data_IF_709446672279
#
_entry.id   IF_709446672279
#
_cell.length_a   1.000
_cell.length_b   1.000
_cell.length_c   1.000
_cell.angle_alpha   90.00
_cell.angle_beta   90.00
_cell.angle_gamma   90.00
#
_symmetry.space_group_name_H-M   'P 1'
#
loop_
_entity.id
_entity.type
_entity.pdbx_description
1 polymer ?
#
# COMPACT_ATOMS: atom_id res chain seq x y z
N UNK A 1 -21.14 -18.52 23.90
CA UNK A 1 -20.63 -16.86 24.55
C UNK A 1 -20.36 -16.28 23.47
N UNK A 2 -20.33 -14.99 23.77
CA UNK A 2 -19.92 -13.98 22.81
C UNK A 2 -18.70 -14.01 22.07
N UNK A 3 -18.46 -13.57 20.39
CA UNK A 3 -17.04 -13.60 20.21
C UNK A 3 -16.61 -12.37 21.27
N UNK A 4 -15.40 -12.64 21.59
CA UNK A 4 -14.38 -11.47 22.19
C UNK A 4 -13.88 -10.32 21.16
N UNK A 5 -14.50 -9.04 21.84
CA UNK A 5 -14.08 -7.44 20.96
C UNK A 5 -12.87 -7.50 20.37
N UNK A 6 -13.04 -6.27 19.23
CA UNK A 6 -11.47 -6.61 18.62
C UNK A 6 -10.59 -6.22 19.33
N UNK A 7 -10.58 -5.46 20.19
CA UNK A 7 -9.43 -4.75 21.05
C UNK A 7 -9.00 -6.11 22.24
N UNK A 8 -9.74 -7.22 22.87
CA UNK A 8 -9.65 -8.32 23.24
C UNK A 8 -8.38 -9.24 22.40
N UNK A 9 -9.07 -9.31 21.28
CA UNK A 9 -8.37 -10.09 19.78
C UNK A 9 -7.24 -9.13 19.86
N UNK A 10 -6.83 -8.15 20.15
CA UNK A 10 -4.93 -7.07 19.48
C UNK A 10 -4.93 -7.93 20.56
N UNK A 11 -5.19 -7.73 22.05
CA UNK A 11 -4.76 -7.79 23.50
C UNK A 11 -4.31 -9.74 23.57
N UNK A 12 -4.81 -10.02 22.66
CA UNK A 12 -4.25 -11.60 23.04
C UNK A 12 -2.99 -11.79 22.06
N UNK A 13 -3.07 -11.25 20.70
CA UNK A 13 -2.02 -11.39 19.72
C UNK A 13 -0.93 -10.57 20.18
N UNK A 14 -1.00 -9.41 20.77
CA UNK A 14 0.08 -9.04 21.58
C UNK A 14 0.70 -9.45 22.63
N UNK A 15 -0.13 -9.91 23.43
CA UNK A 15 0.79 -11.01 24.76
C UNK A 15 1.62 -12.26 24.20
N UNK A 16 0.86 -13.02 23.13
CA UNK A 16 1.53 -13.59 22.13
C UNK A 16 2.59 -13.59 21.78
N UNK A 17 2.88 -12.38 20.91
CA UNK A 17 4.40 -11.99 20.41
C UNK A 17 4.86 -11.52 21.67
N UNK A 18 4.68 -10.87 22.92
CA UNK A 18 5.74 -10.40 23.80
C UNK A 18 6.48 -11.42 24.32
N UNK A 19 5.98 -12.15 24.66
CA UNK A 19 6.28 -13.52 25.66
C UNK A 19 7.74 -13.77 24.51
N UNK A 20 7.83 -14.40 23.40
CA UNK A 20 8.25 -14.98 22.38
C UNK A 20 9.39 -13.94 21.85
N UNK A 21 9.00 -12.48 22.27
CA UNK A 21 10.26 -11.13 21.80
C UNK A 21 11.05 -11.21 22.97
N UNK A 22 12.85 -11.20 22.54
CA UNK A 22 13.48 -10.73 23.28
C UNK A 22 13.15 -9.77 23.69
N UNK A 23 13.67 -8.88 25.24
CA UNK A 23 13.32 -7.13 25.64
C UNK A 23 13.85 -6.21 24.54
N UNK A 24 14.99 -6.07 23.75
CA UNK A 24 14.81 -4.67 22.79
C UNK A 24 13.72 -4.94 21.87
N UNK A 25 13.25 -6.11 21.68
CA UNK A 25 12.56 -5.94 20.42
C UNK A 25 10.87 -5.78 20.99
N UNK A 26 10.85 -6.19 21.86
CA UNK A 26 9.52 -5.87 22.42
C UNK A 26 8.49 -4.29 22.45
N UNK A 27 9.24 -3.65 21.64
CA UNK A 27 8.79 -2.05 21.83
C UNK A 27 9.29 -1.64 20.58
N UNK A 28 8.60 -1.94 19.25
CA UNK A 28 8.88 -1.12 18.17
C UNK A 28 8.30 -0.16 17.72
N UNK A 29 8.99 0.59 17.18
CA UNK A 29 8.37 2.48 16.93
C UNK A 29 7.75 2.46 15.99
N UNK A 30 8.17 1.35 15.04
CA UNK A 30 8.08 1.19 13.47
C UNK A 30 6.62 0.36 13.07
N UNK A 31 5.88 0.42 12.30
CA UNK A 31 5.30 -1.06 11.69
C UNK A 31 5.70 -0.57 10.16
N UNK A 32 5.67 -1.55 9.38
CA UNK A 32 5.71 -1.49 8.33
C UNK A 32 4.90 -2.95 7.37
N UNK A 33 4.18 -2.20 6.51
CA UNK A 33 3.46 -3.64 5.91
C UNK A 33 3.56 -3.34 4.60
N UNK A 34 4.31 -4.69 4.13
CA UNK A 34 4.77 -4.71 2.70
C UNK A 34 4.05 -5.61 1.98
N UNK A 35 3.69 -4.64 0.78
CA UNK A 35 2.96 -5.17 -0.45
C UNK A 35 3.31 -6.09 -1.56
N UNK A 36 2.88 -6.81 -2.21
CA UNK A 36 3.38 -7.66 -3.71
C UNK A 36 4.58 -6.76 -4.37
N UNK A 37 5.97 -7.64 -4.35
CA UNK A 37 7.61 -7.10 -4.55
C UNK A 37 7.99 -6.71 -3.90
N UNK A 38 7.51 -5.88 -2.71
CA UNK A 38 8.60 -5.58 -1.80
C UNK A 38 8.77 -6.78 -0.45
N UNK A 39 8.29 -7.90 -0.03
CA UNK A 39 9.28 -8.67 0.75
C UNK A 39 9.94 -8.87 1.22
N UNK A 40 11.00 -8.42 0.09
CA UNK A 40 12.55 -8.41 0.28
C UNK A 40 13.15 -7.47 1.33
N UNK A 41 11.96 -6.29 1.77
CA UNK A 41 12.64 -5.68 2.77
C UNK A 41 12.58 -5.89 4.07
N UNK A 42 11.72 -6.94 4.34
CA UNK A 42 12.07 -8.21 5.78
C UNK A 42 13.64 -8.15 5.89
N UNK A 43 13.88 -8.34 4.51
CA UNK A 43 15.48 -8.85 4.12
C UNK A 43 16.89 -7.86 4.78
N UNK A 44 16.09 -6.66 5.00
CA UNK A 44 17.31 -5.67 5.12
C UNK A 44 17.12 -5.87 6.88
N UNK A 45 16.19 -5.93 7.44
CA UNK A 45 16.54 -6.41 8.84
C UNK A 45 17.55 -6.95 9.41
N UNK A 46 18.68 -6.67 10.73
CA UNK A 46 19.78 -7.15 11.10
C UNK A 46 19.25 -8.12 11.45
N UNK A 47 19.74 -9.48 10.83
CA UNK A 47 19.77 -10.86 11.37
C UNK A 47 20.30 -11.09 12.79
N UNK A 48 20.68 -10.49 13.11
CA UNK A 48 21.44 -10.32 14.80
C UNK A 48 19.98 -10.19 16.09
N UNK A 49 18.79 -9.44 15.57
CA UNK A 49 17.84 -8.52 16.05
C UNK A 49 16.60 -9.28 15.61
N UNK A 50 16.50 -10.01 14.93
CA UNK A 50 15.20 -10.62 13.84
C UNK A 50 14.03 -11.95 14.88
N UNK A 51 13.22 -11.89 14.78
CA UNK A 51 12.38 -13.04 14.92
C UNK A 51 10.92 -13.23 14.14
N UNK A 52 10.80 -14.53 13.54
CA UNK A 52 9.79 -14.40 12.76
C UNK A 52 8.62 -15.07 13.52
N UNK A 53 7.41 -14.80 12.75
CA UNK A 53 6.59 -15.50 13.28
C UNK A 53 5.42 -15.99 12.12
N UNK A 54 4.91 -16.92 12.10
CA UNK A 54 3.81 -17.23 10.77
C UNK A 54 2.69 -16.59 11.11
N UNK A 55 1.66 -16.38 10.71
CA UNK A 55 0.53 -15.05 10.87
C UNK A 55 -0.42 -16.20 11.34
N UNK A 56 -0.27 -17.26 10.97
CA UNK A 56 -1.19 -18.23 11.51
C UNK A 56 -1.08 -18.84 13.30
N UNK A 57 0.01 -18.69 13.53
CA UNK A 57 0.27 -18.77 15.14
C UNK A 57 -0.03 -17.97 15.84
N UNK A 58 -0.32 -16.38 15.27
CA UNK A 58 -1.02 -15.24 16.30
C UNK A 58 -2.18 -15.67 16.39
N UNK A 59 -2.67 -15.64 17.16
CA UNK A 59 -3.71 -15.73 17.80
C UNK A 59 -4.75 -14.28 16.76
N UNK A 60 -5.91 -14.74 16.74
CA UNK A 60 -6.75 -13.85 15.84
C UNK A 60 -6.30 -13.39 14.72
N UNK A 61 -5.22 -13.61 14.65
CA UNK A 61 -4.33 -13.01 13.00
C UNK A 61 -4.48 -13.68 12.06
N UNK A 62 -5.11 -12.80 10.45
CA UNK A 62 -6.38 -13.23 9.38
C UNK A 62 -4.63 -13.96 8.89
N UNK A 63 -5.60 -15.58 8.36
CA UNK A 63 -4.21 -16.26 7.30
C UNK A 63 -4.12 -15.18 6.26
N UNK A 64 -2.91 -14.90 5.72
CA UNK A 64 -2.59 -14.16 4.47
C UNK A 64 -2.84 -14.96 3.09
N UNK A 65 -3.84 -14.24 2.55
CA UNK A 65 -3.76 -15.08 0.98
C UNK A 65 -3.96 -14.04 -0.21
N UNK A 66 -3.47 -12.98 0.36
CA UNK A 66 -2.83 -11.72 -0.86
C UNK A 66 -2.32 -10.81 -0.55
N UNK A 67 -1.30 -10.20 -1.51
CA UNK A 67 -0.67 -9.37 -1.21
C UNK A 67 -0.58 -8.02 -1.92
N UNK A 68 -0.27 -6.78 -1.39
CA UNK A 68 -1.09 -5.60 -2.67
C UNK A 68 0.01 -4.19 -1.86
N UNK A 69 0.56 -3.19 -2.67
CA UNK A 69 1.00 -2.39 -1.90
C UNK A 69 1.18 -0.49 -2.35
N UNK A 70 0.79 0.46 -1.69
CA UNK A 70 0.41 1.77 -2.52
C UNK A 70 1.38 2.88 -1.94
N UNK A 71 1.35 4.43 -2.38
CA UNK A 71 2.31 5.69 -2.04
C UNK A 71 1.01 6.74 -2.66
N UNK A 72 1.34 7.29 -1.36
CA UNK A 72 -0.03 8.09 -1.49
C UNK A 72 0.18 9.13 -0.51
N UNK A 73 -0.42 10.34 -0.52
CA UNK A 73 -0.23 11.39 -0.10
C UNK A 73 -1.63 12.01 0.65
N UNK A 74 -2.38 11.18 -0.41
CA UNK A 74 -3.97 11.28 -0.22
C UNK A 74 -5.10 10.24 -0.82
N UNK A 75 -6.27 9.92 -0.41
CA UNK A 75 -7.02 8.52 -1.47
C UNK A 75 -8.19 9.05 -1.45
N UNK A 76 -8.75 8.74 -2.41
CA UNK A 76 -10.33 8.61 -2.91
C UNK A 76 -10.56 6.99 -2.25
N UNK A 77 -11.79 7.15 -1.32
CA UNK A 77 -12.02 5.55 -0.58
C UNK A 77 -13.43 5.35 -1.06
N UNK A 78 -13.61 4.76 -2.78
CA UNK A 78 -14.74 4.44 -3.08
C UNK A 78 -15.76 3.30 -2.27
N UNK A 79 -15.32 2.41 -1.81
CA UNK A 79 -15.54 1.56 -1.27
C UNK A 79 -16.74 1.96 -0.07
N UNK A 80 -15.26 2.99 0.92
CA UNK A 80 -15.77 3.27 2.03
C UNK A 80 -17.25 4.46 2.04
N UNK A 81 -16.82 5.53 0.63
CA UNK A 81 -18.65 5.92 0.49
C UNK A 81 -19.50 5.14 0.16
N UNK A 82 -19.50 4.42 -0.20
CA UNK A 82 -20.55 3.08 -0.57
C UNK A 82 -20.63 1.92 1.19
N UNK A 83 -19.89 2.65 1.82
CA UNK A 83 -20.37 1.64 3.20
C UNK A 83 -19.25 0.44 3.28
N UNK A 84 -18.59 0.34 2.83
CA UNK A 84 -17.66 -1.03 3.41
C UNK A 84 -16.64 -0.12 3.83
N UNK A 85 -16.44 0.38 4.76
CA UNK A 85 -15.45 1.24 6.03
C UNK A 85 -15.50 -0.01 6.89
N UNK A 86 -13.53 0.19 7.47
CA UNK A 86 -13.14 -0.56 8.69
C UNK A 86 -13.78 -0.19 9.92
N UNK A 87 -13.70 0.38 9.95
CA UNK A 87 -14.62 1.60 11.28
C UNK A 87 -16.14 1.30 11.40
N UNK A 88 -17.07 1.03 10.04
CA UNK A 88 -18.07 0.50 10.30
C UNK A 88 -18.33 -0.24 11.38
N UNK A 89 -19.82 -0.47 11.95
CA UNK A 89 -20.11 -1.15 12.76
C UNK A 89 -19.60 -0.34 14.55
N UNK A 90 -20.15 -0.74 16.18
CA UNK A 90 -19.44 -0.29 17.28
C UNK A 90 -18.03 0.05 17.44
N UNK A 91 -18.01 1.41 17.92
CA UNK A 91 -16.79 1.76 18.12
C UNK A 91 -15.69 1.32 19.36
N UNK A 92 -14.80 1.03 19.28
CA UNK A 92 -13.88 0.36 20.15
C UNK A 92 -13.14 1.93 20.53
N UNK A 93 -13.58 1.89 21.57
CA UNK A 93 -12.63 3.46 22.34
C UNK A 93 -11.20 3.24 23.15
N UNK A 94 -11.31 2.61 23.08
CA UNK A 94 -9.94 1.86 23.31
C UNK A 94 -8.89 2.07 22.36
N UNK A 95 -9.14 2.00 21.19
CA UNK A 95 -8.29 2.43 19.93
C UNK A 95 -8.10 3.59 19.55
N UNK A 96 -9.84 4.49 20.02
CA UNK A 96 -10.09 6.01 18.95
C UNK A 96 -11.14 6.19 19.00
N UNK A 97 -11.58 7.36 18.57
CA UNK A 97 -12.78 8.31 18.56
C UNK A 97 -13.51 8.07 17.67
N UNK A 98 -14.80 7.90 17.46
CA UNK A 98 -15.76 6.97 16.53
C UNK A 98 -15.67 8.01 15.53
N UNK A 99 -15.12 9.04 14.97
CA UNK A 99 -15.35 10.32 14.00
C UNK A 99 -13.70 10.50 13.71
N UNK A 100 -12.89 10.29 13.38
CA UNK A 100 -11.28 10.43 12.87
C UNK A 100 -11.54 11.12 12.32
N UNK A 101 -10.57 12.58 11.80
CA UNK A 101 -10.78 13.77 10.68
C UNK A 101 -9.00 12.40 9.99
N UNK A 102 -9.30 12.53 8.48
CA UNK A 102 -8.60 11.89 7.93
C UNK A 102 -7.92 12.92 6.72
N UNK A 103 -8.50 14.29 6.91
CA UNK A 103 -7.94 15.56 6.13
C UNK A 103 -6.44 15.43 6.38
N UNK A 104 -5.41 14.43 7.14
CA UNK A 104 -3.93 15.07 7.78
C UNK A 104 -3.52 13.60 7.74
N UNK A 105 -4.19 12.73 6.94
CA UNK A 105 -4.24 11.24 6.93
C UNK A 105 -2.89 10.32 6.82
N UNK A 106 -2.25 11.21 5.95
CA UNK A 106 -0.63 11.06 5.47
C UNK A 106 0.34 12.09 5.79
N UNK A 107 0.98 12.11 6.82
CA UNK A 107 2.19 12.73 7.76
C UNK A 107 2.93 13.23 6.63
N UNK A 108 2.97 14.78 6.62
CA UNK A 108 3.99 15.34 6.02
C UNK A 108 4.96 15.76 6.70
N UNK A 109 5.44 15.38 7.69
CA UNK A 109 7.01 15.26 7.93
C UNK A 109 7.19 13.91 7.51
N UNK A 110 6.72 13.06 7.73
CA UNK A 110 7.08 11.67 7.23
C UNK A 110 7.62 11.82 5.30
N UNK A 111 6.21 12.40 5.06
CA UNK A 111 6.98 12.73 3.36
C UNK A 111 7.79 13.85 3.15
N UNK A 112 7.90 14.50 4.21
CA UNK A 112 9.23 15.19 3.59
C UNK A 112 10.51 14.45 4.18
N UNK A 113 10.35 13.43 5.07
CA UNK A 113 11.27 12.56 5.53
C UNK A 113 11.92 11.68 4.14
N UNK A 114 10.68 11.32 3.58
CA UNK A 114 11.43 10.43 2.54
C UNK A 114 11.83 11.22 1.41
N UNK A 115 11.24 12.28 0.84
CA UNK A 115 11.53 12.98 -0.01
C UNK A 115 13.76 13.08 0.16
N UNK A 116 13.79 13.80 1.31
CA UNK A 116 14.95 13.57 2.05
C UNK A 116 15.99 12.72 1.45
N UNK A 117 15.41 11.24 2.08
CA UNK A 117 15.95 10.18 2.25
C UNK A 117 16.31 9.85 0.82
N UNK A 118 15.25 10.04 0.05
CA UNK A 118 15.46 9.40 -1.67
C UNK A 118 16.78 10.35 -2.27
N UNK A 119 16.77 11.90 -2.18
CA UNK A 119 17.84 12.33 -2.65
C UNK A 119 19.25 12.19 -2.15
N UNK A 120 19.34 11.43 -1.06
CA UNK A 120 20.28 10.71 -0.35
C UNK A 120 20.96 9.45 -1.21
N UNK A 121 20.40 8.52 -1.57
CA UNK A 121 20.33 7.16 -1.91
C UNK A 121 20.46 7.15 -3.26
N UNK A 122 20.14 7.30 -3.89
CA UNK A 122 19.31 7.17 -5.38
C UNK A 122 20.75 8.44 -6.06
N UNK A 123 21.35 7.76 -6.90
CA UNK A 123 22.61 8.52 -7.25
C UNK A 123 21.97 9.87 -8.45
N UNK A 124 22.59 10.81 -8.34
CA UNK A 124 22.21 11.92 -9.04
C UNK A 124 21.90 11.82 -10.57
N UNK A 125 22.63 10.96 -10.94
CA UNK A 125 22.36 10.25 -13.04
C UNK A 125 21.17 10.02 -13.07
N UNK A 126 20.25 9.04 -11.86
CA UNK A 126 19.61 8.30 -12.03
C UNK A 126 18.24 9.26 -12.50
N UNK A 127 17.57 9.05 -13.46
CA UNK A 127 16.31 9.64 -14.42
C UNK A 127 14.40 9.20 -13.13
N UNK A 128 15.89 8.22 -12.25
CA UNK A 128 13.92 8.34 -11.37
C UNK A 128 13.74 9.13 -10.54
N UNK A 129 12.90 9.42 -10.54
CA UNK A 129 11.79 10.35 -9.05
C UNK A 129 10.73 9.75 -8.67
N UNK A 130 10.60 10.51 -7.22
CA UNK A 130 9.47 10.11 -6.40
C UNK A 130 8.44 11.04 -6.82
N UNK A 131 7.54 10.96 -6.80
CA UNK A 131 6.10 11.56 -6.68
C UNK A 131 4.98 11.48 -5.46
N UNK A 132 4.34 12.63 -5.77
CA UNK A 132 3.29 12.56 -4.71
C UNK A 132 2.10 12.88 -5.86
N UNK A 133 0.70 11.44 -5.36
CA UNK A 133 -0.39 11.07 -5.90
C UNK A 133 -1.31 10.73 -5.28
N UNK A 134 -2.33 11.21 -5.70
CA UNK A 134 -3.70 10.94 -4.76
C UNK A 134 -3.92 9.34 -5.41
N UNK A 135 -4.26 8.65 -4.73
CA UNK A 135 -4.74 7.29 -4.75
C UNK A 135 -6.27 6.99 -4.67
N UNK A 136 -6.57 6.13 -5.62
CA UNK A 136 -7.96 5.51 -5.65
C UNK A 136 -8.27 4.11 -5.31
N UNK A 137 -9.08 3.82 -4.11
CA UNK A 137 -8.99 2.68 -3.57
C UNK A 137 -10.18 2.07 -4.42
N UNK A 138 -10.10 0.51 -4.99
CA UNK A 138 -11.08 -0.20 -5.58
C UNK A 138 -10.74 -1.96 -4.82
N UNK A 139 -12.17 -2.29 -4.81
CA UNK A 139 -12.10 -3.31 -4.23
C UNK A 139 -11.46 -4.63 -4.83
N UNK A 140 -11.65 -4.57 -6.46
CA UNK A 140 -10.94 -5.56 -6.92
C UNK A 140 -12.12 -6.88 -6.91
N UNK A 141 -11.42 -8.21 -7.26
CA UNK A 141 -10.25 -8.57 -7.47
C UNK A 141 -9.51 -8.35 -9.21
N UNK A 142 -10.75 -7.72 -9.92
CA UNK A 142 -10.92 -7.04 -11.72
C UNK A 142 -9.90 -6.17 -11.35
N UNK A 143 -9.46 -5.75 -12.63
CA UNK A 143 -8.21 -4.40 -13.01
C UNK A 143 -9.17 -4.19 -13.69
N UNK A 144 -8.97 -2.37 -13.45
CA UNK A 144 -10.27 -1.39 -13.98
C UNK A 144 -10.30 -1.34 -15.22
N UNK A 145 -11.12 -1.65 -15.73
CA UNK A 145 -11.80 -0.76 -17.07
C UNK A 145 -11.58 0.24 -17.72
N UNK A 146 -10.69 0.51 -19.03
CA UNK A 146 -10.50 1.88 -19.51
C UNK A 146 -11.60 2.82 -18.84
N UNK A 147 -12.93 2.67 -18.63
CA UNK A 147 -13.81 3.34 -18.75
C UNK A 147 -13.70 3.95 -16.66
N UNK A 148 -13.34 2.92 -16.00
CA UNK A 148 -13.02 3.23 -14.55
C UNK A 148 -11.78 4.35 -14.98
N UNK A 149 -11.04 3.61 -15.51
CA UNK A 149 -9.57 4.29 -15.28
C UNK A 149 -9.98 6.16 -15.99
N UNK A 150 -10.12 6.29 -16.61
CA UNK A 150 -10.42 7.75 -17.29
C UNK A 150 -11.88 8.44 -16.04
N UNK A 151 -12.46 7.63 -15.27
CA UNK A 151 -13.62 8.19 -14.26
C UNK A 151 -12.98 8.74 -13.01
N UNK A 152 -11.57 7.37 -12.53
CA UNK A 152 -10.46 7.86 -11.81
C UNK A 152 -9.84 9.07 -12.09
N UNK A 153 -9.78 9.12 -12.90
CA UNK A 153 -8.32 10.18 -13.48
C UNK A 153 -9.10 11.80 -13.38
N UNK A 154 -10.30 11.53 -13.71
CA UNK A 154 -11.16 12.94 -13.64
C UNK A 154 -11.57 13.36 -12.76
N UNK A 155 -11.80 12.35 -11.48
CA UNK A 155 -11.75 12.70 -10.14
C UNK A 155 -10.57 12.76 -9.61
N UNK A 156 -9.55 13.53 -9.89
CA UNK A 156 -7.97 13.74 -9.74
C UNK A 156 -7.69 12.55 -9.16
N UNK A 157 -7.57 11.14 -9.51
CA UNK A 157 -7.09 9.36 -9.13
C UNK A 157 -5.75 10.19 -9.71
N UNK A 158 -4.19 9.87 -8.99
CA UNK A 158 -2.78 9.48 -9.96
C UNK A 158 -2.29 8.25 -9.86
N UNK A 159 -3.01 7.44 -9.04
CA UNK A 159 -2.54 6.22 -8.79
C UNK A 159 -3.88 5.17 -8.42
N UNK A 160 -4.14 3.91 -8.65
CA UNK A 160 -5.21 3.28 -8.12
C UNK A 160 -4.77 1.72 -8.13
N UNK A 161 -5.45 1.44 -6.90
CA UNK A 161 -5.22 -0.34 -6.20
C UNK A 161 -5.69 -0.46 -5.53
N UNK A 162 -5.46 -1.62 -4.76
CA UNK A 162 -6.35 -2.42 -4.14
C UNK A 162 -6.33 -2.77 -2.56
N UNK A 163 -5.31 -1.89 -2.06
CA UNK A 163 -5.25 -2.00 -0.70
C UNK A 163 -4.58 -0.84 -0.15
N UNK A 164 -4.10 -0.30 0.86
CA UNK A 164 -3.38 0.09 1.75
C UNK A 164 -4.26 1.45 2.38
N UNK A 165 -5.43 1.49 1.64
CA UNK A 165 -6.82 2.92 2.43
C UNK A 165 -7.24 2.31 3.46
N UNK A 166 -7.95 1.09 3.92
CA UNK A 166 -8.60 0.22 4.89
C UNK A 166 -7.45 0.55 6.13
N UNK A 167 -6.14 -0.08 5.69
CA UNK A 167 -4.91 -0.27 6.63
C UNK A 167 -4.80 1.48 7.60
N UNK A 168 -4.66 2.39 6.70
CA UNK A 168 -4.07 3.96 7.03
C UNK A 168 -5.81 4.12 7.99
N UNK A 169 -6.71 4.31 7.46
CA UNK A 169 -7.90 4.35 7.79
C UNK A 169 -7.73 4.25 9.79
N UNK A 170 -7.67 2.72 9.73
CA UNK A 170 -7.32 1.80 11.37
C UNK A 170 -6.32 2.58 11.97
N UNK A 171 -5.29 2.65 11.36
CA UNK A 171 -4.03 3.53 11.65
C UNK A 171 -4.25 4.94 12.09
N UNK A 172 -5.11 5.81 11.74
CA UNK A 172 -5.18 7.02 11.61
C UNK A 172 -6.54 7.37 12.89
N UNK A 173 -7.51 6.08 12.65
CA UNK A 173 -7.95 6.16 14.16
C UNK A 173 -7.63 5.49 15.56
N UNK A 174 -6.55 4.85 15.45
CA UNK A 174 -5.41 4.35 16.76
C UNK A 174 -4.54 5.94 16.76
N UNK A 175 -4.51 6.63 16.16
CA UNK A 175 -3.28 7.94 16.43
C UNK A 175 -2.08 7.98 16.00
N UNK A 176 -1.95 6.56 15.14
CA UNK A 176 -0.76 6.51 14.70
C UNK A 176 -0.07 7.62 13.56
N UNK A 177 0.85 7.85 12.98
CA UNK A 177 1.26 8.98 12.09
C UNK A 177 1.60 7.57 10.74
N UNK A 178 1.35 8.20 9.88
CA UNK A 178 1.25 7.16 8.61
C UNK A 178 1.71 7.64 7.13
N UNK A 179 3.25 6.90 6.49
CA UNK A 179 3.61 7.14 5.32
C UNK A 179 3.30 6.05 4.57
N UNK A 180 2.52 6.14 3.50
CA UNK A 180 2.40 4.76 2.47
C UNK A 180 3.39 5.39 1.11
N UNK A 181 3.53 3.94 1.00
CA UNK A 181 4.48 3.85 -0.37
C UNK A 181 4.38 2.67 -1.43
N UNK A 182 3.92 3.24 -2.66
CA UNK A 182 3.46 2.55 -3.88
C UNK A 182 4.52 2.39 -4.86
N UNK A 183 4.90 1.05 -5.54
CA UNK A 183 5.79 0.89 -6.82
C UNK A 183 4.92 1.42 -7.88
N UNK A 184 4.80 2.23 -8.35
CA UNK A 184 4.01 2.26 -9.97
C UNK A 184 4.42 0.79 -11.04
N UNK A 185 3.34 -0.19 -11.09
CA UNK A 185 4.31 -1.43 -11.84
C UNK A 185 3.98 -1.54 -12.88
N UNK A 186 2.69 -0.52 -13.68
CA UNK A 186 2.00 -0.78 -14.76
C UNK A 186 1.40 1.14 -14.92
N UNK A 187 1.12 1.08 -16.11
CA UNK A 187 0.42 2.65 -16.71
C UNK A 187 -0.90 1.89 -17.10
N UNK A 188 -1.84 2.70 -16.15
CA UNK A 188 -3.11 2.29 -17.02
C UNK A 188 -3.92 2.88 -18.27
N UNK A 189 -4.27 2.10 -18.93
CA UNK A 189 -4.68 2.58 -20.37
C UNK A 189 -6.20 3.38 -20.76
N UNK A 190 -5.90 4.31 -20.74
CA UNK A 190 -7.02 5.24 -20.98
C UNK A 190 -7.75 5.78 -22.40
N UNK A 191 -7.02 5.12 -23.79
CA UNK A 191 -7.54 5.08 -24.50
C UNK A 191 -9.24 4.36 -24.75
N UNK A 192 -10.13 5.25 -25.20
CA UNK A 192 -11.17 4.24 -25.41
C UNK A 192 -11.05 3.10 -26.50
N UNK A 193 -11.95 1.69 -25.82
CA UNK A 193 -11.67 0.73 -26.79
C UNK A 193 -12.71 1.46 -28.28
N UNK A 194 -12.29 1.02 -29.72
CA UNK A 194 -12.69 1.25 -30.41
C UNK A 194 -14.13 0.54 -30.31
N UNK A 195 -15.33 1.59 -31.22
CA UNK A 195 -16.58 1.13 -31.06
C UNK A 195 -16.61 0.09 -32.31
N UNK A 196 -17.38 -1.23 -32.15
CA UNK A 196 -17.72 -2.09 -32.93
C UNK A 196 -18.02 -1.77 -34.83
N UNK A 197 -18.69 -0.94 -34.66
CA UNK A 197 -19.01 -0.10 -35.90
C UNK A 197 -18.79 0.76 -36.61
N UNK A 198 -16.68 0.79 -35.76
CA UNK A 198 -15.95 2.00 -36.28
C UNK A 198 -15.48 1.49 -37.77
N UNK A 199 -15.25 1.96 -38.93
CA UNK A 199 -15.00 1.82 -40.27
C UNK A 199 -13.43 1.64 -40.30
N UNK A 200 -13.07 1.91 -39.77
CA UNK A 200 -11.34 1.34 -39.50
C UNK A 200 -11.46 -0.08 -38.82
N UNK A 201 -12.33 -0.83 -38.36
CA UNK A 201 -12.54 -2.05 -37.67
C UNK A 201 -12.72 -3.56 -38.29
N UNK A 202 -13.89 -2.47 -39.50
CA UNK A 202 -14.04 -3.51 -40.81
C UNK A 202 -12.98 -3.90 -41.53
N UNK A 203 -11.92 -3.11 -41.88
CA UNK A 203 -11.18 -3.76 -42.63
C UNK A 203 -9.81 -3.73 -41.96
N UNK A 204 -9.75 -4.09 -40.38
CA UNK A 204 -8.68 -4.50 -39.62
C UNK A 204 -8.60 -5.86 -39.45
N UNK A 205 -7.58 -6.66 -39.91
CA UNK A 205 -7.13 -7.87 -39.80
C UNK A 205 -7.77 -8.53 -38.18
N UNK A 206 -8.27 -9.94 -38.18
CA UNK A 206 -8.03 -10.42 -36.72
C UNK A 206 -6.73 -10.34 -36.02
N UNK A 207 -5.65 -10.02 -36.34
CA UNK A 207 -3.87 -10.24 -35.71
C UNK A 207 -3.98 -8.41 -35.26
N UNK A 208 -4.42 -7.66 -36.18
CA UNK A 208 -4.27 -6.02 -35.97
C UNK A 208 -5.47 -5.73 -34.75
N UNK A 209 -6.88 -6.14 -34.62
CA UNK A 209 -7.90 -6.16 -33.54
C UNK A 209 -7.65 -6.91 -32.35
N UNK A 210 -6.42 -7.99 -32.07
CA UNK A 210 -5.99 -8.73 -31.15
C UNK A 210 -5.06 -7.72 -30.40
N UNK A 211 -3.95 -6.88 -31.09
CA UNK A 211 -3.31 -5.90 -30.74
C UNK A 211 -4.16 -4.59 -30.06
N UNK A 212 -5.04 -4.23 -30.54
CA UNK A 212 -5.44 -2.94 -30.09
C UNK A 212 -6.50 -3.70 -28.80
N UNK A 213 -6.60 -4.95 -28.69
CA UNK A 213 -7.25 -5.27 -27.31
C UNK A 213 -5.90 -5.61 -26.36
N UNK A 214 -5.05 -6.14 -26.78
CA UNK A 214 -3.82 -6.65 -25.88
C UNK A 214 -3.39 -5.64 -25.38
N UNK A 215 -2.94 -4.45 -25.95
CA UNK A 215 -2.55 -3.03 -25.37
C UNK A 215 -3.44 -2.47 -24.61
N UNK A 216 -2.65 -2.43 -22.91
CA UNK A 216 -3.17 -1.97 -22.18
C UNK A 216 -3.68 -3.13 -21.26
N UNK A 217 -3.52 -4.14 -21.19
CA UNK A 217 -4.30 -5.16 -20.46
C UNK A 217 -3.25 -5.98 -19.54
N UNK A 218 -3.88 -4.99 -17.97
CA UNK A 218 -2.77 -5.13 -17.09
C UNK A 218 -2.71 -6.76 -16.66
N UNK A 219 -1.97 -7.23 -16.46
CA UNK A 219 -1.59 -8.72 -16.22
C UNK A 219 -0.36 -8.72 -14.72
N UNK A 220 -1.04 -9.60 -14.24
CA UNK A 220 0.22 -10.24 -12.46
C UNK A 220 1.69 -10.36 -12.95
N UNK A 221 2.20 -10.45 -13.96
CA UNK A 221 3.41 -11.06 -14.11
C UNK A 221 4.49 -9.91 -14.38
N UNK A 222 3.46 -8.61 -15.44
CA UNK A 222 4.08 -7.36 -15.41
C UNK A 222 3.97 -6.74 -13.98
N UNK A 223 3.38 -6.84 -13.35
CA UNK A 223 3.46 -6.06 -11.82
C UNK A 223 4.90 -6.87 -11.02
N UNK A 224 4.91 -8.00 -11.25
CA UNK A 224 5.74 -8.38 -10.23
C UNK A 224 6.98 -8.10 -10.82
N UNK A 225 7.38 -8.23 -11.65
CA UNK A 225 8.97 -7.98 -12.48
C UNK A 225 9.18 -6.10 -12.54
N UNK A 226 8.03 -5.21 -12.43
CA UNK A 226 8.35 -3.94 -12.05
C UNK A 226 8.31 -3.77 -10.83
N UNK A 227 7.69 -4.47 -9.94
CA UNK A 227 7.82 -4.97 -8.76
C UNK A 227 9.43 -5.24 -7.84
N UNK A 228 10.24 -6.06 -8.93
CA UNK A 228 11.10 -6.51 -8.55
C UNK A 228 12.26 -5.54 -9.17
N UNK A 229 12.25 -4.67 -10.06
CA UNK A 229 13.01 -3.91 -10.63
C UNK A 229 13.35 -2.51 -9.73
N UNK A 230 12.01 -2.26 -8.98
CA UNK A 230 12.26 -0.83 -8.15
C UNK A 230 12.10 -1.20 -6.49
N UNK A 231 12.31 -2.62 -6.36
CA UNK A 231 12.41 -3.35 -4.78
C UNK A 231 14.06 -3.08 -4.00
N UNK A 232 14.64 -2.54 -5.02
CA UNK A 232 15.64 -2.44 -4.21
C UNK A 232 15.86 -0.22 -3.99
N UNK A 233 15.57 0.23 -4.91
CA UNK A 233 15.47 1.87 -4.60
C UNK A 233 14.75 2.03 -3.34
N UNK A 234 13.28 1.18 -3.30
CA UNK A 234 12.47 1.05 -1.89
C UNK A 234 12.90 0.93 -1.40
N UNK A 235 13.51 -0.17 -0.81
CA UNK A 235 14.27 -0.77 0.20
C UNK A 235 15.64 0.54 0.48
N UNK A 236 15.89 0.91 -0.17
CA UNK A 236 17.02 2.03 0.05
C UNK A 236 16.66 2.94 0.80
N UNK A 237 15.39 3.48 -0.04
CA UNK A 237 14.67 4.85 0.67
C UNK A 237 14.33 4.65 1.90
N UNK A 238 13.36 3.07 2.09
CA UNK A 238 12.83 2.82 3.38
C UNK A 238 13.50 2.79 4.58
N UNK A 239 14.98 2.32 4.39
CA UNK A 239 15.94 2.29 5.27
C UNK A 239 16.57 3.48 5.63
N UNK A 240 16.55 4.62 4.61
CA UNK A 240 16.97 5.94 5.06
C UNK A 240 15.89 6.34 5.82
N UNK A 241 15.23 6.42 5.30
CA UNK A 241 13.31 7.38 5.76
C UNK A 241 13.65 7.42 7.43
N UNK A 242 13.86 6.00 7.58
CA UNK A 242 13.42 5.28 9.33
C UNK A 242 14.90 5.30 9.60
N UNK A 243 16.31 5.49 9.27
CA UNK A 243 17.36 5.78 10.04
C UNK A 243 16.93 7.47 10.30
N UNK A 244 16.71 7.82 9.27
CA UNK A 244 16.72 10.24 9.42
C UNK A 244 15.59 10.19 10.81
N UNK A 245 14.29 9.25 10.84
CA UNK A 245 13.68 9.59 11.45
C UNK A 245 13.73 9.02 13.09
N UNK A 246 14.97 8.28 13.10
CA UNK A 246 15.40 7.85 14.44
C UNK A 246 17.19 7.58 14.29
N UNK A 247 17.74 8.81 14.10
CA UNK A 247 19.20 8.83 14.33
C UNK A 247 20.12 8.43 15.58
N UNK A 248 20.77 7.59 15.48
CA UNK A 248 21.38 6.42 16.59
C UNK A 248 21.77 7.58 17.37
N UNK A 249 21.49 7.88 18.57
CA UNK A 249 21.81 8.52 19.91
C UNK A 249 23.44 8.63 19.72
N UNK A 250 24.61 9.09 18.99
CA UNK A 250 26.03 9.41 19.18
C UNK A 250 26.17 9.22 20.89
N UNK A 251 26.27 7.89 21.00
CA UNK A 251 27.37 7.68 22.26
C UNK A 251 28.79 7.58 22.51
#
# INVERSE_FOLDING_TARGET
MAEPSVFKQAQAALKYLRLQLPGPLQNPRVAVICGSGLGGLADTIDGRARVEFDYRDIPYFPASNATWADKLFQHIFLAGLSGLHPLRGPNEEEFGVRFPALSDAYDIELRRTAHRAWNKVIPVESRRRIHEGVYAFCAGPSFETRAECRFLRQLGADLVGMSTVPEIIVARHCGLRVLALSLVTNNAVLSPVPRGDEHLLQETDKTQLDKIVEEGRANHEEVLEAGRRAAADVQKLVRQAVTDMFPKTSN
#
